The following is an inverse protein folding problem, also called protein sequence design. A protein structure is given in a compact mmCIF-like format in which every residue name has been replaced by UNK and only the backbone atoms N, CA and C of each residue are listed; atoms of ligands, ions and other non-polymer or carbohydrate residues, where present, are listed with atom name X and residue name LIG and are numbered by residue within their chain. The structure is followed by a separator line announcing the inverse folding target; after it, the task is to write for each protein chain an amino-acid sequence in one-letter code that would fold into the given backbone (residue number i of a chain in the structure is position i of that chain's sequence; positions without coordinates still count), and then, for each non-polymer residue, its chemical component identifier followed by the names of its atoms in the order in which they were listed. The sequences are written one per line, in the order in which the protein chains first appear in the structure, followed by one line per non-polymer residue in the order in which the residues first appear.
data_IF_224532683541
#
_entry.id   IF_224532683541
#
_cell.length_a   1.000
_cell.length_b   1.000
_cell.length_c   1.000
_cell.angle_alpha   90.00
_cell.angle_beta   90.00
_cell.angle_gamma   90.00
#
_symmetry.space_group_name_H-M   'P 1'
#
loop_
_entity.id
_entity.type
_entity.pdbx_description
1 polymer ?
#
# COMPACT_ATOMS: atom_id res chain seq x y z
N UNK A 1 52.27 16.87 76.05
CA UNK A 1 52.62 16.97 74.23
C UNK A 1 53.25 16.02 73.77
N UNK A 2 51.97 15.40 73.18
CA UNK A 2 52.32 13.66 72.34
C UNK A 2 52.29 14.27 70.86
N UNK A 3 53.54 13.98 70.74
CA UNK A 3 53.68 14.12 68.79
C UNK A 3 52.60 13.29 68.26
N UNK A 4 51.49 13.99 67.61
CA UNK A 4 50.44 13.07 66.44
C UNK A 4 51.67 12.34 65.68
N UNK A 5 51.29 11.21 65.44
CA UNK A 5 52.19 10.95 64.36
C UNK A 5 51.63 11.20 63.20
N UNK A 6 52.45 11.84 62.41
CA UNK A 6 52.12 12.17 60.86
C UNK A 6 51.35 11.09 60.00
N UNK A 7 49.79 11.17 59.96
CA UNK A 7 48.77 10.26 59.27
C UNK A 7 49.60 10.38 57.82
N UNK A 8 50.67 9.77 57.16
CA UNK A 8 50.64 9.63 55.75
C UNK A 8 49.50 9.27 54.93
N UNK A 9 48.22 10.21 54.80
CA UNK A 9 47.16 9.71 53.97
C UNK A 9 48.06 9.05 52.49
N UNK A 10 47.79 7.67 52.35
CA UNK A 10 48.17 6.91 51.23
C UNK A 10 47.01 7.30 50.57
N UNK A 11 46.88 8.06 49.14
CA UNK A 11 46.48 8.69 48.12
C UNK A 11 45.62 7.55 47.38
N UNK A 12 43.80 7.70 47.56
CA UNK A 12 42.96 6.30 47.38
C UNK A 12 43.52 6.06 45.91
N UNK A 13 44.04 5.17 46.14
CA UNK A 13 43.70 4.55 43.71
C UNK A 13 42.56 4.80 43.44
N UNK A 14 42.50 5.64 42.53
CA UNK A 14 41.29 5.69 41.80
C UNK A 14 41.06 4.64 41.26
N UNK A 15 40.13 3.81 41.68
CA UNK A 15 40.04 2.65 40.65
C UNK A 15 39.46 2.35 39.47
N UNK A 16 40.40 2.07 38.24
CA UNK A 16 40.17 2.61 36.86
C UNK A 16 38.66 2.30 36.52
N UNK A 17 37.50 3.04 36.02
CA UNK A 17 36.43 3.30 35.84
C UNK A 17 36.08 1.96 35.27
N UNK A 18 34.86 0.98 35.48
CA UNK A 18 34.77 -0.32 34.95
C UNK A 18 34.72 0.23 33.65
N UNK A 19 35.06 -0.67 32.54
CA UNK A 19 35.01 -0.66 31.32
C UNK A 19 34.17 -1.39 31.21
N UNK A 20 32.56 -0.27 30.20
CA UNK A 20 31.62 -0.51 29.67
C UNK A 20 31.82 -1.85 29.01
N UNK A 21 32.50 -2.63 29.05
CA UNK A 21 32.76 -3.63 28.24
C UNK A 21 32.85 -5.22 28.75
N UNK A 22 32.36 -6.33 28.55
CA UNK A 22 31.20 -6.33 27.46
C UNK A 22 30.20 -6.05 28.04
N UNK A 23 29.43 -5.64 27.13
CA UNK A 23 27.88 -5.39 27.55
C UNK A 23 27.11 -6.28 27.89
N UNK A 24 26.27 -6.38 29.10
CA UNK A 24 25.71 -7.79 29.70
C UNK A 24 25.14 -8.46 28.88
N UNK A 25 25.37 -9.65 28.22
CA UNK A 25 24.50 -10.50 27.14
C UNK A 25 23.27 -10.59 26.64
N UNK A 26 22.31 -9.86 27.81
CA UNK A 26 21.14 -9.08 27.49
C UNK A 26 20.95 -8.24 26.66
N UNK A 27 21.84 -7.31 26.06
CA UNK A 27 21.89 -6.54 24.92
C UNK A 27 22.09 -7.33 23.71
N UNK A 28 22.38 -8.55 23.80
CA UNK A 28 22.35 -8.89 21.86
C UNK A 28 20.94 -9.75 21.70
N UNK A 29 20.18 -10.12 22.82
CA UNK A 29 18.54 -10.51 23.07
C UNK A 29 17.91 -9.16 22.35
N UNK A 30 18.17 -8.29 22.60
CA UNK A 30 17.98 -6.90 22.95
C UNK A 30 18.05 -6.25 21.15
N UNK A 31 19.34 -6.53 20.51
CA UNK A 31 19.60 -6.38 19.38
C UNK A 31 18.89 -7.31 18.53
N UNK A 32 18.63 -8.83 19.09
CA UNK A 32 18.15 -9.35 17.95
C UNK A 32 16.83 -9.22 18.06
N UNK A 33 15.73 -8.93 18.91
CA UNK A 33 14.79 -8.09 19.21
C UNK A 33 14.62 -7.57 17.94
N UNK A 34 15.47 -6.21 18.18
CA UNK A 34 15.04 -5.38 17.04
C UNK A 34 15.04 -5.46 16.02
N UNK A 35 16.39 -6.33 15.44
CA UNK A 35 16.29 -6.59 14.54
C UNK A 35 15.01 -7.23 13.57
N UNK A 36 14.25 -8.25 14.19
CA UNK A 36 13.70 -9.00 13.98
C UNK A 36 12.60 -8.62 13.90
N UNK A 37 11.71 -7.37 14.64
CA UNK A 37 10.97 -6.65 14.21
C UNK A 37 11.40 -5.71 13.26
N UNK A 38 12.59 -5.30 12.79
CA UNK A 38 12.78 -4.33 11.72
C UNK A 38 12.43 -5.18 10.68
N UNK A 39 13.36 -6.46 10.69
CA UNK A 39 12.89 -7.10 9.51
C UNK A 39 11.75 -7.68 8.81
N UNK A 40 11.01 -7.87 9.76
CA UNK A 40 9.39 -8.32 10.15
C UNK A 40 8.28 -6.85 9.45
N UNK A 41 8.80 -5.61 9.63
CA UNK A 41 8.09 -4.49 9.29
C UNK A 41 9.04 -4.05 8.10
N UNK A 42 10.10 -4.73 7.51
CA UNK A 42 10.45 -4.36 6.19
C UNK A 42 10.20 -5.30 4.80
N UNK A 43 9.90 -6.83 5.39
CA UNK A 43 9.33 -7.79 5.29
C UNK A 43 7.87 -7.43 4.53
N UNK A 44 7.23 -7.11 5.50
CA UNK A 44 5.47 -6.93 5.60
C UNK A 44 5.20 -5.79 4.22
N UNK A 45 6.17 -4.54 4.54
CA UNK A 45 6.24 -3.69 3.30
C UNK A 45 6.28 -3.90 2.36
N UNK A 46 7.45 -4.41 2.17
CA UNK A 46 8.12 -5.10 0.72
C UNK A 46 6.78 -5.95 0.31
N UNK A 47 6.32 -6.93 0.69
CA UNK A 47 5.14 -7.44 0.54
C UNK A 47 4.02 -7.36 0.07
N UNK A 48 3.90 -6.01 0.96
CA UNK A 48 2.64 -4.96 0.92
C UNK A 48 3.02 -4.32 -0.78
N UNK A 49 4.04 -3.83 -0.80
CA UNK A 49 4.77 -3.65 -2.44
C UNK A 49 4.27 -4.24 -3.54
N UNK A 50 5.18 -5.44 -3.35
CA UNK A 50 4.99 -6.51 -4.17
C UNK A 50 3.55 -6.82 -4.58
N UNK A 51 2.64 -6.96 -3.15
CA UNK A 51 1.22 -7.10 -4.00
C UNK A 51 0.51 -6.02 -4.58
N UNK A 52 0.80 -5.18 -4.54
CA UNK A 52 0.44 -3.68 -4.81
C UNK A 52 0.80 -4.11 -6.43
N UNK A 53 2.18 -4.27 -6.58
CA UNK A 53 2.45 -4.16 -8.08
C UNK A 53 1.82 -5.41 -8.90
N UNK A 54 1.78 -6.73 -8.63
CA UNK A 54 1.08 -7.42 -9.14
C UNK A 54 -0.46 -7.02 -9.52
N UNK A 55 -1.17 -6.79 -8.63
CA UNK A 55 -2.76 -5.89 -8.76
C UNK A 55 -2.38 -5.15 -9.75
N UNK A 56 -1.71 -4.42 -9.91
CA UNK A 56 -1.36 -3.15 -11.28
C UNK A 56 -1.09 -3.83 -12.42
N UNK A 57 -0.05 -4.74 -12.56
CA UNK A 57 0.16 -5.07 -13.32
C UNK A 57 -0.90 -6.38 -14.08
N UNK A 58 -1.51 -6.93 -13.14
CA UNK A 58 -2.92 -7.71 -13.95
C UNK A 58 -3.88 -6.43 -14.47
N UNK A 59 -4.21 -5.46 -13.99
CA UNK A 59 -5.45 -4.39 -14.73
C UNK A 59 -4.08 -3.85 -16.04
N UNK A 60 -3.08 -3.47 -16.07
CA UNK A 60 -2.22 -3.04 -17.07
C UNK A 60 -1.73 -4.00 -18.11
N UNK A 61 -1.65 -5.31 -18.00
CA UNK A 61 -1.59 -6.28 -18.86
C UNK A 61 -3.36 -6.86 -19.43
N UNK A 62 -4.44 -6.10 -19.12
CA UNK A 62 -5.70 -6.39 -19.44
C UNK A 62 -6.04 -5.57 -20.51
N UNK A 63 -5.59 -4.47 -19.92
CA UNK A 63 -5.81 -3.13 -21.24
C UNK A 63 -4.91 -3.38 -22.29
N UNK A 64 -3.24 -3.93 -22.13
CA UNK A 64 -2.51 -3.66 -23.43
C UNK A 64 -3.67 -5.16 -23.89
N UNK A 65 -3.78 -6.48 -23.55
CA UNK A 65 -4.27 -7.49 -24.20
C UNK A 65 -5.69 -6.84 -25.29
N UNK A 66 -6.06 -5.37 -24.58
CA UNK A 66 -7.54 -5.47 -25.86
C UNK A 66 -7.42 -4.62 -27.04
N UNK A 67 -7.89 -5.76 -27.96
CA UNK A 67 -7.30 -5.79 -29.65
C UNK A 67 -8.14 -3.46 -29.97
N UNK A 68 -8.59 -3.03 -29.37
CA UNK A 68 -9.34 -1.92 -29.33
C UNK A 68 -9.92 -0.83 -28.28
N UNK A 69 -9.94 -0.20 -28.64
CA UNK A 69 -10.07 1.32 -27.38
C UNK A 69 -11.78 0.84 -26.77
N UNK A 70 -12.82 0.65 -27.38
CA UNK A 70 -13.64 0.12 -26.77
C UNK A 70 -13.55 -1.09 -26.16
N UNK A 71 -12.49 -1.77 -26.46
CA UNK A 71 -12.48 -3.27 -25.98
C UNK A 71 -11.62 -3.11 -24.77
N UNK A 72 -10.67 -2.04 -24.69
CA UNK A 72 -10.13 -1.54 -23.15
C UNK A 72 -10.67 -1.30 -22.18
N UNK A 73 -12.01 -0.57 -22.45
CA UNK A 73 -12.88 0.16 -21.35
C UNK A 73 -13.84 -0.67 -20.95
N UNK A 74 -14.19 -1.96 -22.03
CA UNK A 74 -15.08 -2.89 -21.75
C UNK A 74 -14.15 -3.99 -20.57
N UNK A 75 -12.94 -4.75 -20.87
CA UNK A 75 -12.12 -4.51 -19.77
C UNK A 75 -11.95 -3.79 -18.65
N UNK A 76 -11.38 -2.37 -18.17
CA UNK A 76 -11.93 -1.79 -17.48
C UNK A 76 -13.13 -2.21 -16.51
N UNK A 77 -14.20 -2.20 -16.93
CA UNK A 77 -15.56 -2.59 -16.75
C UNK A 77 -15.50 -3.59 -15.97
N UNK A 78 -15.70 -4.65 -16.29
CA UNK A 78 -15.56 -6.45 -16.12
C UNK A 78 -14.43 -6.02 -14.96
N UNK A 79 -13.20 -5.96 -15.08
CA UNK A 79 -12.44 -5.99 -14.02
C UNK A 79 -12.89 -5.05 -12.63
N UNK A 80 -13.34 -4.09 -13.00
CA UNK A 80 -13.80 -3.21 -11.61
C UNK A 80 -15.37 -4.09 -11.21
N UNK A 81 -15.93 -4.50 -12.23
CA UNK A 81 -17.28 -5.69 -11.56
C UNK A 81 -16.72 -6.29 -10.89
N UNK A 82 -15.57 -7.52 -11.34
CA UNK A 82 -15.22 -8.26 -11.08
C UNK A 82 -14.36 -7.78 -9.02
N UNK A 83 -13.78 -7.12 -9.17
CA UNK A 83 -13.35 -6.12 -8.12
C UNK A 83 -14.35 -6.15 -7.08
N UNK A 84 -15.97 -5.52 -7.55
CA UNK A 84 -17.03 -5.06 -6.94
C UNK A 84 -17.43 -6.07 -6.24
N UNK A 85 -17.57 -7.56 -6.69
CA UNK A 85 -18.36 -8.68 -6.22
C UNK A 85 -17.70 -9.05 -5.19
N UNK A 86 -16.18 -9.08 -4.71
CA UNK A 86 -15.69 -8.78 -3.65
C UNK A 86 -16.45 -8.39 -2.20
N UNK A 87 -16.70 -7.55 -2.31
CA UNK A 87 -17.41 -6.27 -1.48
C UNK A 87 -18.59 -6.36 -1.48
N UNK A 88 -19.30 -6.46 -2.96
CA UNK A 88 -21.19 -6.51 -2.47
C UNK A 88 -21.52 -7.28 -3.67
N UNK A 89 -22.04 -8.54 -3.16
CA UNK A 89 -22.42 -9.73 -4.21
C UNK A 89 -23.58 -8.79 -5.19
N UNK A 90 -24.52 -7.93 -4.46
CA UNK A 90 -25.29 -7.15 -5.61
C UNK A 90 -24.80 -6.45 -6.73
N UNK A 91 -23.30 -6.27 -6.65
CA UNK A 91 -22.88 -5.25 -7.41
C UNK A 91 -23.06 -5.67 -8.92
N UNK A 92 -23.56 -7.06 -9.52
CA UNK A 92 -23.52 -7.42 -10.61
C UNK A 92 -25.05 -6.82 -11.14
N UNK A 93 -26.30 -6.84 -9.94
CA UNK A 93 -26.76 -6.05 -10.58
C UNK A 93 -27.53 -4.80 -11.00
N UNK A 94 -26.14 -3.66 -10.52
CA UNK A 94 -26.16 -2.48 -10.97
C UNK A 94 -26.16 -2.11 -12.12
N UNK A 95 -26.94 -1.15 -12.71
CA UNK A 95 -26.53 -0.69 -13.90
C UNK A 95 -26.66 0.61 -13.96
N UNK A 96 -26.27 1.85 -15.48
CA UNK A 96 -26.34 2.84 -15.65
C UNK A 96 -25.31 3.21 -14.65
N UNK A 97 -26.21 4.66 -14.19
CA UNK A 97 -25.71 6.05 -12.53
C UNK A 97 -25.67 4.91 -11.54
N UNK A 98 -26.62 3.85 -11.00
CA UNK A 98 -26.50 2.79 -9.74
C UNK A 98 -25.20 2.12 -9.64
N UNK A 99 -24.14 2.06 -10.76
CA UNK A 99 -23.11 0.92 -10.98
C UNK A 99 -22.33 2.67 -10.80
N UNK A 100 -22.13 3.57 -11.26
CA UNK A 100 -20.84 4.73 -10.56
C UNK A 100 -21.07 5.09 -9.48
N UNK A 101 -22.09 5.28 -9.31
CA UNK A 101 -22.17 5.68 -7.23
C UNK A 101 -21.71 4.56 -6.44
N UNK A 102 -21.78 3.22 -6.90
CA UNK A 102 -20.97 2.34 -6.18
C UNK A 102 -19.52 2.34 -6.56
N UNK A 103 -19.13 2.43 -7.42
CA UNK A 103 -17.59 2.78 -7.81
C UNK A 103 -17.56 4.09 -6.86
N UNK A 104 -17.73 4.94 -6.63
CA UNK A 104 -17.95 5.94 -5.69
C UNK A 104 -17.81 5.92 -4.38
N UNK A 105 -18.35 4.53 -3.87
CA UNK A 105 -18.93 4.82 -2.58
C UNK A 105 -16.96 4.28 -1.37
N UNK A 106 -17.62 5.63 -0.58
CA UNK A 106 -15.80 5.81 0.27
C UNK A 106 -14.62 6.15 -0.62
N UNK A 107 -15.46 6.91 -1.90
CA UNK A 107 -14.46 8.72 -2.30
C UNK A 107 -15.00 9.52 -2.45
N UNK A 108 -13.89 10.10 -1.64
CA UNK A 108 -14.28 11.91 -1.53
C UNK A 108 -13.02 12.27 -2.20
N UNK A 109 -13.44 13.27 -3.21
CA UNK A 109 -14.51 13.27 -4.27
C UNK A 109 -15.29 12.13 -4.98
N UNK A 110 -16.47 11.88 -5.35
CA UNK A 110 -16.68 11.17 -6.54
C UNK A 110 -15.91 11.60 -7.68
N UNK A 111 -15.70 10.43 -8.28
CA UNK A 111 -14.27 10.20 -9.60
C UNK A 111 -15.34 9.53 -10.80
N UNK A 112 -16.21 8.41 -10.47
CA UNK A 112 -17.20 7.88 -11.76
C UNK A 112 -18.09 8.92 -11.92
N UNK A 113 -18.76 9.30 -10.89
CA UNK A 113 -20.10 10.59 -11.44
C UNK A 113 -19.83 11.67 -12.12
N UNK A 114 -18.53 11.32 -13.34
CA UNK A 114 -18.04 12.71 -13.53
C UNK A 114 -18.14 12.18 -15.75
N UNK A 115 -18.08 12.80 -16.09
CA UNK A 115 -18.25 12.25 -17.65
C UNK A 115 -16.74 11.11 -17.93
N UNK A 116 -16.08 11.46 -17.58
CA UNK A 116 -14.73 10.29 -17.30
C UNK A 116 -15.44 9.07 -17.13
N UNK A 117 -15.97 8.92 -15.65
CA UNK A 117 -16.68 7.82 -15.50
C UNK A 117 -17.75 7.23 -16.38
N UNK A 118 -18.53 7.69 -17.29
CA UNK A 118 -19.95 8.01 -17.64
C UNK A 118 -19.11 6.80 -18.93
N UNK A 119 -18.08 7.09 -19.81
CA UNK A 119 -17.31 6.06 -20.36
C UNK A 119 -17.61 4.87 -20.63
N UNK A 120 -17.89 4.18 -19.07
CA UNK A 120 -17.89 2.88 -18.37
C UNK A 120 -19.09 2.51 -18.81
N UNK A 121 -20.38 2.93 -19.37
CA UNK A 121 -21.64 3.11 -19.67
C UNK A 121 -21.84 2.70 -20.87
N UNK A 122 -21.50 3.65 -21.86
CA UNK A 122 -21.66 4.55 -22.71
C UNK A 122 -20.47 3.70 -24.14
N UNK A 123 -19.30 3.14 -23.66
CA UNK A 123 -18.22 2.61 -24.67
C UNK A 123 -18.71 1.59 -25.42
N UNK A 124 -20.06 0.47 -24.85
CA UNK A 124 -20.43 -0.44 -25.99
C UNK A 124 -21.26 -0.40 -26.86
N UNK A 125 -21.40 1.44 -26.96
CA UNK A 125 -22.49 1.80 -27.90
C UNK A 125 -21.48 3.05 -28.89
N UNK A 126 -20.22 3.22 -28.54
CA UNK A 126 -19.51 4.54 -29.20
C UNK A 126 -18.52 3.60 -30.11
N UNK A 127 -18.48 3.42 -31.19
CA UNK A 127 -17.12 3.10 -32.32
C UNK A 127 -16.25 3.70 -32.05
N UNK A 128 -16.57 4.88 -31.82
CA UNK A 128 -15.16 6.05 -31.87
C UNK A 128 -14.92 6.11 -30.53
N UNK A 129 -13.92 5.59 -29.99
CA UNK A 129 -13.50 6.15 -28.60
C UNK A 129 -12.31 6.76 -28.37
N UNK A 130 -11.85 8.13 -28.36
CA UNK A 130 -10.62 8.92 -28.27
C UNK A 130 -9.37 8.35 -27.13
N UNK A 131 -8.32 8.43 -27.52
CA UNK A 131 -7.23 7.74 -26.71
C UNK A 131 -7.22 8.51 -25.03
N UNK A 132 -7.66 9.55 -25.16
CA UNK A 132 -7.10 10.25 -24.10
C UNK A 132 -8.56 10.35 -23.41
N UNK A 133 -9.48 10.22 -23.74
CA UNK A 133 -10.81 9.60 -23.29
C UNK A 133 -10.57 8.06 -22.43
N UNK A 134 -9.74 7.04 -23.26
CA UNK A 134 -9.66 5.49 -22.23
C UNK A 134 -8.25 6.28 -21.41
N UNK A 135 -7.57 7.20 -21.78
CA UNK A 135 -6.51 6.93 -20.62
C UNK A 135 -6.51 8.10 -19.47
N UNK A 136 -8.00 8.88 -19.65
CA UNK A 136 -8.18 9.82 -18.53
C UNK A 136 -9.41 8.49 -17.68
N UNK A 137 -9.93 7.78 -18.00
CA UNK A 137 -10.63 6.33 -17.56
C UNK A 137 -9.63 5.60 -16.81
N UNK A 138 -8.77 5.44 -17.23
CA UNK A 138 -7.89 4.64 -17.06
C UNK A 138 -6.78 5.30 -15.68
N UNK A 139 -6.70 5.97 -15.48
CA UNK A 139 -6.47 7.03 -13.99
C UNK A 139 -6.93 6.76 -13.08
N UNK A 140 -8.39 7.15 -13.37
CA UNK A 140 -9.42 6.72 -12.33
C UNK A 140 -9.88 5.53 -11.94
N UNK A 141 -10.09 4.66 -12.72
CA UNK A 141 -10.69 3.08 -13.06
C UNK A 141 -9.34 2.45 -12.23
N UNK A 142 -7.47 2.50 -12.66
CA UNK A 142 -6.90 1.76 -12.16
C UNK A 142 -6.53 1.88 -10.60
N UNK A 143 -6.82 2.96 -9.66
CA UNK A 143 -6.55 3.40 -8.37
C UNK A 143 -7.63 2.59 -7.67
N UNK A 144 -8.74 2.64 -8.18
CA UNK A 144 -9.85 1.87 -7.62
C UNK A 144 -9.40 0.39 -7.49
N UNK A 145 -9.68 0.18 -8.74
CA UNK A 145 -9.31 -1.69 -8.69
C UNK A 145 -8.29 -2.38 -8.07
N UNK A 146 -7.33 -1.54 -7.74
CA UNK A 146 -6.25 -1.72 -6.86
C UNK A 146 -6.87 -2.00 -5.37
N UNK A 147 -7.25 -0.68 -5.07
CA UNK A 147 -7.68 -0.19 -3.46
C UNK A 147 -8.93 -1.67 -3.26
N UNK A 148 -9.67 -1.97 -3.76
CA UNK A 148 -10.79 -3.08 -3.79
C UNK A 148 -10.00 -4.28 -3.90
N UNK A 149 -8.99 -4.74 -4.58
CA UNK A 149 -8.15 -5.85 -4.86
C UNK A 149 -7.31 -6.35 -3.21
N UNK A 150 -6.68 -5.08 -2.87
CA UNK A 150 -6.04 -4.64 -1.63
C UNK A 150 -6.64 -5.03 -0.51
N UNK A 151 -8.43 -4.59 -0.39
CA UNK A 151 -8.76 -5.01 0.89
C UNK A 151 -9.55 -6.16 0.71
N UNK A 152 -9.29 -7.18 -0.01
CA UNK A 152 -9.34 -8.65 -0.02
C UNK A 152 -8.67 -9.33 1.32
#
# INVERSE_FOLDING_TARGET
MSSDPTLVLRDIHAVAAPSWWPPAPGWWLVGVAVLTVLAGFLWRHWRRRRRHARIADIFDQAIAAAPSRPQAVAAMSELLRRAARLHDPQADRLQGDAWLVMLDRGLEPAVFNTPQGRLLLDAAFRPDVHADEVQALQRIARPRFILWMMQR
#
